data_IF_009945558920
#
_entry.id   IF_009945558920
#
_cell.length_a   1.000
_cell.length_b   1.000
_cell.length_c   1.000
_cell.angle_alpha   90.00
_cell.angle_beta   90.00
_cell.angle_gamma   90.00
#
_symmetry.space_group_name_H-M   'P 1'
#
loop_
_entity.id
_entity.type
_entity.pdbx_description
1 polymer ?
#
# COMPACT_ATOMS: atom_id res chain seq x y z
N UNK A 1 -8.26 1.97 -18.38
CA UNK A 1 -8.13 2.23 -16.95
C UNK A 1 -7.93 0.65 -16.25
N UNK A 2 -6.85 0.26 -16.39
CA UNK A 2 -6.42 -1.02 -16.09
C UNK A 2 -7.23 -2.07 -14.85
N UNK A 3 -7.58 -2.52 -14.74
CA UNK A 3 -8.90 -3.01 -13.55
C UNK A 3 -7.97 -3.32 -12.75
N UNK A 4 -6.66 -4.15 -12.57
CA UNK A 4 -6.03 -4.88 -11.46
C UNK A 4 -5.57 -3.21 -10.81
N UNK A 5 -5.59 -2.52 -11.20
CA UNK A 5 -5.31 -1.27 -10.31
C UNK A 5 -5.84 -0.98 -9.07
N UNK A 6 -7.62 -1.45 -9.19
CA UNK A 6 -8.59 -1.64 -8.10
C UNK A 6 -8.40 -2.51 -7.29
N UNK A 7 -7.66 -3.39 -7.70
CA UNK A 7 -7.98 -4.66 -7.17
C UNK A 7 -7.20 -4.96 -5.53
N UNK A 8 -5.72 -4.75 -5.94
CA UNK A 8 -4.91 -5.13 -5.09
C UNK A 8 -5.07 -3.97 -3.75
N UNK A 9 -5.35 -2.65 -4.21
CA UNK A 9 -6.16 -1.50 -3.25
C UNK A 9 -6.99 -1.48 -2.01
N UNK A 10 -8.12 -2.32 -3.32
CA UNK A 10 -8.95 -2.33 -2.28
C UNK A 10 -9.16 -3.83 -1.45
N UNK A 11 -7.83 -4.57 -1.78
CA UNK A 11 -7.76 -5.19 -0.57
C UNK A 11 -7.81 -4.87 0.88
N UNK A 12 -6.61 -4.24 0.46
CA UNK A 12 -6.07 -3.54 2.09
C UNK A 12 -7.47 -2.57 2.56
N UNK A 13 -8.42 -2.46 1.65
CA UNK A 13 -9.58 -1.89 2.76
C UNK A 13 -10.07 -2.96 3.10
N UNK A 14 -10.32 -4.08 2.35
CA UNK A 14 -11.16 -5.51 3.21
C UNK A 14 -10.67 -5.70 3.90
N UNK A 15 -9.59 -5.56 4.11
CA UNK A 15 -8.06 -6.29 5.40
C UNK A 15 -8.69 -5.67 6.68
N UNK A 16 -8.82 -4.02 6.37
CA UNK A 16 -9.18 -3.00 7.49
C UNK A 16 -10.92 -3.65 7.82
N UNK A 17 -11.65 -3.75 6.81
CA UNK A 17 -13.19 -4.36 7.32
C UNK A 17 -13.57 -5.16 8.18
N UNK A 18 -12.60 -6.22 8.12
CA UNK A 18 -12.26 -7.69 8.87
C UNK A 18 -11.53 -7.38 9.85
N UNK A 19 -11.08 -6.24 10.10
CA UNK A 19 -10.49 -6.10 11.63
C UNK A 19 -9.02 -6.61 11.78
N UNK A 20 -8.80 -7.30 10.54
CA UNK A 20 -7.24 -7.80 10.29
C UNK A 20 -5.68 -6.73 10.34
N UNK A 21 -6.31 -5.64 9.78
CA UNK A 21 -5.35 -4.26 9.50
C UNK A 21 -6.49 -3.36 10.89
N UNK A 22 -5.27 -2.69 11.20
CA UNK A 22 -6.05 -0.68 11.85
C UNK A 22 -6.81 -0.27 10.18
N UNK A 23 -7.71 0.23 10.24
CA UNK A 23 -8.41 1.29 9.18
C UNK A 23 -7.25 2.01 8.98
N UNK A 24 -6.62 3.00 9.30
CA UNK A 24 -5.66 4.05 8.99
C UNK A 24 -4.37 2.99 8.47
N UNK A 25 -3.99 2.25 8.92
CA UNK A 25 -3.04 1.00 8.13
C UNK A 25 -3.40 0.71 7.05
N UNK A 26 -4.60 0.49 7.02
CA UNK A 26 -5.41 -0.43 5.43
C UNK A 26 -5.75 0.62 4.53
N UNK A 27 -5.88 2.01 4.93
CA UNK A 27 -5.38 3.06 3.76
C UNK A 27 -4.05 3.71 3.33
N UNK A 28 -3.83 3.56 4.70
CA UNK A 28 -2.28 3.84 3.64
C UNK A 28 -1.64 2.74 2.98
N UNK A 29 -1.83 1.59 3.43
CA UNK A 29 -1.41 0.63 1.65
C UNK A 29 -2.20 0.38 0.88
N UNK A 30 -2.93 1.01 1.10
CA UNK A 30 -4.56 0.90 -0.46
C UNK A 30 -3.59 2.07 -1.15
N UNK A 31 -3.09 3.54 -0.87
CA UNK A 31 -2.16 4.44 -1.14
C UNK A 31 -0.91 3.76 -2.29
N UNK A 32 -0.15 3.22 -1.15
CA UNK A 32 0.93 2.59 -1.58
C UNK A 32 0.95 1.77 -2.44
N UNK A 33 0.25 0.28 -2.99
CA UNK A 33 -0.42 -0.19 -3.94
C UNK A 33 -1.05 0.24 -5.02
N UNK A 34 -1.71 1.19 -4.93
CA UNK A 34 -2.03 2.23 -6.01
C UNK A 34 -1.15 3.00 -6.88
N UNK A 35 -0.15 3.43 -6.11
CA UNK A 35 1.20 4.56 -6.01
C UNK A 35 1.86 3.41 -7.14
N UNK A 36 2.31 2.27 -6.62
CA UNK A 36 3.17 1.17 -7.08
C UNK A 36 2.35 1.14 -8.66
N UNK A 37 1.08 0.70 -8.92
CA UNK A 37 0.78 0.82 -10.15
C UNK A 37 0.84 2.07 -11.36
N UNK A 38 0.56 2.87 -10.78
CA UNK A 38 1.33 4.34 -11.27
C UNK A 38 2.41 4.46 -12.20
N UNK A 39 3.05 3.95 -10.77
CA UNK A 39 4.68 4.08 -11.30
C UNK A 39 5.41 3.15 -12.53
N UNK A 40 4.10 1.57 -12.85
CA UNK A 40 4.51 1.05 -13.28
C UNK A 40 4.00 1.34 -14.75
N UNK A 41 3.07 2.10 -15.46
CA UNK A 41 2.45 2.48 -16.36
C UNK A 41 2.66 4.10 -16.56
N UNK A 42 3.51 5.27 -15.43
CA UNK A 42 3.73 6.29 -16.09
C UNK A 42 5.01 6.96 -15.64
N UNK A 43 6.06 5.85 -15.69
CA UNK A 43 7.52 6.18 -15.18
C UNK A 43 8.27 6.87 -16.15
N UNK A 44 7.63 7.11 -17.62
CA UNK A 44 8.44 8.09 -18.30
C UNK A 44 8.18 9.24 -17.85
N UNK A 45 7.00 9.45 -17.09
CA UNK A 45 6.59 10.87 -16.63
C UNK A 45 6.34 11.41 -15.72
N UNK A 46 6.98 10.50 -14.48
CA UNK A 46 6.67 10.52 -13.50
C UNK A 46 7.85 11.43 -12.21
N UNK A 47 7.68 11.63 -11.25
CA UNK A 47 8.32 12.98 -10.44
C UNK A 47 9.37 12.17 -9.61
N UNK A 48 10.62 12.06 -10.05
CA UNK A 48 11.15 10.65 -9.06
C UNK A 48 11.54 11.50 -7.53
N UNK A 49 11.44 12.56 -7.24
CA UNK A 49 11.31 13.76 -5.79
C UNK A 49 10.21 12.86 -4.88
N UNK A 50 8.73 12.37 -5.76
CA UNK A 50 8.26 11.76 -5.03
C UNK A 50 8.58 10.24 -4.55
N UNK A 51 8.70 9.32 -5.69
CA UNK A 51 9.24 8.40 -5.72
C UNK A 51 9.80 8.08 -4.39
N UNK A 52 10.95 8.95 -4.70
CA UNK A 52 12.35 8.95 -3.34
C UNK A 52 11.86 9.12 -1.89
N UNK A 53 10.81 10.44 -1.60
CA UNK A 53 10.36 10.42 -0.48
C UNK A 53 9.21 8.93 0.28
N UNK A 54 8.28 8.26 -0.78
CA UNK A 54 7.62 7.57 -0.29
C UNK A 54 8.37 6.46 0.10
N UNK A 55 9.37 5.81 -0.46
CA UNK A 55 10.17 4.62 -0.36
C UNK A 55 10.90 5.36 1.09
N UNK A 56 11.18 6.59 1.14
CA UNK A 56 12.55 6.55 2.16
C UNK A 56 11.39 6.77 3.47
N UNK A 57 10.25 7.36 3.39
CA UNK A 57 9.18 7.63 4.67
C UNK A 57 8.52 7.42 5.11
N UNK A 58 7.70 6.40 4.12
CA UNK A 58 7.12 5.09 4.27
C UNK A 58 7.31 3.66 4.72
N UNK A 59 8.71 3.62 5.16
CA UNK A 59 8.93 1.98 5.47
C UNK A 59 8.39 1.74 6.79
N UNK A 60 8.17 2.38 7.83
CA UNK A 60 7.40 1.58 9.08
C UNK A 60 5.77 1.22 8.59
N UNK A 61 5.03 1.35 7.71
CA UNK A 61 3.74 1.17 7.01
C UNK A 61 3.88 -0.55 6.55
N UNK A 62 5.15 -0.51 6.22
CA UNK A 62 5.33 -2.08 5.77
C UNK A 62 5.66 -2.95 7.32
N UNK A 63 6.21 -2.00 7.88
CA UNK A 63 6.58 -3.05 9.20
C UNK A 63 5.51 -3.13 10.02
N UNK A 64 4.47 -2.14 10.48
CA UNK A 64 3.47 -2.06 10.59
C UNK A 64 2.51 -3.19 10.24
N UNK A 65 2.39 -3.34 8.58
CA UNK A 65 1.69 -3.84 8.22
C UNK A 65 2.23 -5.50 8.40
N UNK A 66 3.49 -5.88 8.15
CA UNK A 66 4.11 -7.23 8.57
C UNK A 66 3.62 -7.79 10.12
N UNK A 67 3.96 -7.04 10.97
CA UNK A 67 3.62 -7.21 12.43
C UNK A 67 1.92 -7.17 12.50
N UNK A 68 0.95 -7.09 12.39
CA UNK A 68 -0.22 -7.35 11.93
C UNK A 68 -0.56 -8.81 11.20
N UNK A 69 0.28 -9.37 10.93
CA UNK A 69 0.61 -10.87 10.38
C UNK A 69 1.42 -11.80 11.15
N UNK A 70 2.40 -11.37 11.69
CA UNK A 70 3.67 -11.83 12.57
C UNK A 70 2.60 -12.20 13.83
N UNK A 71 1.57 -11.45 14.37
CA UNK A 71 1.05 -12.09 15.37
C UNK A 71 -0.39 -13.43 15.31
N UNK A 72 -0.29 -13.33 14.06
CA UNK A 72 -1.81 -14.05 14.20
C UNK A 72 -0.81 -15.40 13.33
N UNK A 73 0.69 -15.78 13.82
CA UNK A 73 1.05 -17.37 13.72
C UNK A 73 1.24 -17.60 14.86
N UNK A 74 1.02 -19.09 15.26
CA UNK A 74 1.28 -19.00 16.46
C UNK A 74 2.75 -19.80 16.49
#
# INVERSE_FOLDING_TARGET
>A
MDRDLVRVSGTFLALGDVGLLSHPLAYRMSKAAGFRNIAVHEYASMDWGIVYTIITTRLDDFREFAQAFVLLTP
#
